data_IF_014710361420
#
_entry.id   IF_014710361420
#
_cell.length_a   1.000
_cell.length_b   1.000
_cell.length_c   1.000
_cell.angle_alpha   90.00
_cell.angle_beta   90.00
_cell.angle_gamma   90.00
#
_symmetry.space_group_name_H-M   'P 1'
#
loop_
_entity.id
_entity.type
_entity.pdbx_description
1 polymer ?
#
# COMPACT_ATOMS: atom_id res chain seq x y z
N UNK A 1 -34.97 -14.48 -29.81
CA UNK A 1 -34.32 -13.56 -28.87
C UNK A 1 -34.88 -13.16 -27.96
N UNK A 2 -36.35 -13.60 -27.16
CA UNK A 2 -36.51 -13.37 -26.17
C UNK A 2 -36.87 -14.46 -25.25
N UNK A 3 -36.54 -15.74 -25.58
CA UNK A 3 -37.25 -16.91 -24.65
C UNK A 3 -35.43 -16.97 -23.57
N UNK A 4 -34.60 -17.00 -24.15
CA UNK A 4 -32.87 -16.85 -24.05
C UNK A 4 -32.49 -15.93 -22.60
N UNK A 5 -32.92 -14.56 -22.23
CA UNK A 5 -32.92 -13.79 -21.53
C UNK A 5 -33.97 -13.85 -20.45
N UNK A 6 -34.90 -14.53 -20.49
CA UNK A 6 -36.18 -14.89 -19.48
C UNK A 6 -35.29 -15.97 -18.80
N UNK A 7 -34.82 -17.00 -19.14
CA UNK A 7 -33.96 -18.47 -18.15
C UNK A 7 -32.78 -17.72 -17.58
N UNK A 8 -32.07 -16.61 -17.80
CA UNK A 8 -31.17 -16.19 -17.18
C UNK A 8 -31.45 -15.11 -15.83
N UNK A 9 -32.95 -14.58 -15.92
CA UNK A 9 -33.45 -13.40 -14.73
C UNK A 9 -33.32 -14.30 -13.70
N UNK A 10 -34.07 -15.86 -14.06
CA UNK A 10 -34.80 -16.54 -13.16
C UNK A 10 -33.90 -17.41 -12.44
N UNK A 11 -32.38 -18.23 -12.76
CA UNK A 11 -31.52 -18.43 -11.64
C UNK A 11 -30.69 -17.27 -11.32
N UNK A 12 -30.42 -16.43 -11.70
CA UNK A 12 -30.31 -15.37 -10.68
C UNK A 12 -30.56 -15.20 -9.24
N UNK A 13 -31.86 -15.43 -9.41
CA UNK A 13 -33.05 -14.49 -8.34
C UNK A 13 -32.82 -15.86 -6.84
N UNK A 14 -32.53 -17.11 -7.40
CA UNK A 14 -32.73 -18.35 -6.56
C UNK A 14 -31.50 -18.41 -5.56
N UNK A 15 -30.49 -18.16 -6.11
CA UNK A 15 -29.13 -18.14 -5.34
C UNK A 15 -28.55 -17.18 -4.22
N UNK A 16 -29.73 -16.11 -3.67
CA UNK A 16 -29.33 -15.19 -2.93
C UNK A 16 -30.21 -15.44 -1.83
N UNK A 17 -30.86 -16.57 -1.23
CA UNK A 17 -31.02 -16.61 0.02
C UNK A 17 -30.68 -17.76 0.78
N UNK A 18 -29.79 -18.18 0.67
CA UNK A 18 -28.90 -19.30 1.47
C UNK A 18 -27.91 -18.71 2.29
N UNK A 19 -27.62 -17.07 3.07
CA UNK A 19 -26.39 -17.31 3.22
C UNK A 19 -26.95 -15.82 4.35
N UNK A 20 -27.85 -16.84 5.32
CA UNK A 20 -28.17 -16.22 6.88
C UNK A 20 -28.00 -17.09 7.57
N UNK A 21 -26.85 -16.74 8.86
CA UNK A 21 -26.50 -17.35 9.97
C UNK A 21 -25.54 -17.84 10.37
N UNK A 22 -24.48 -17.39 10.44
CA UNK A 22 -23.86 -18.18 11.74
C UNK A 22 -22.82 -16.70 12.04
N UNK A 23 -23.68 -15.91 13.02
CA UNK A 23 -22.53 -15.05 14.27
C UNK A 23 -22.57 -16.02 15.11
N UNK A 24 -20.76 -16.19 16.11
CA UNK A 24 -20.54 -17.01 16.64
C UNK A 24 -19.98 -15.60 17.58
N UNK A 25 -20.66 -15.23 18.81
CA UNK A 25 -20.10 -14.27 19.65
C UNK A 25 -19.22 -15.21 20.53
N UNK A 26 -18.28 -14.42 20.33
CA UNK A 26 -16.95 -14.43 21.37
C UNK A 26 -17.13 -13.13 22.38
N UNK A 27 -17.31 -14.23 23.34
CA UNK A 27 -17.07 -13.25 24.74
C UNK A 27 -15.32 -13.45 25.30
N UNK A 28 -15.14 -12.03 25.14
CA UNK A 28 -13.47 -11.75 25.83
C UNK A 28 -13.93 -11.75 27.32
N UNK A 29 -13.43 -12.87 28.21
CA UNK A 29 -13.35 -12.84 29.45
C UNK A 29 -11.89 -12.04 29.59
N UNK A 30 -12.50 -11.32 30.79
CA UNK A 30 -11.54 -10.08 31.10
C UNK A 30 -10.43 -10.87 31.97
N UNK A 31 -9.41 -10.61 31.54
CA UNK A 31 -7.91 -10.63 32.61
C UNK A 31 -7.55 -9.61 33.38
N UNK A 32 -8.29 -9.06 33.92
CA UNK A 32 -7.46 -8.32 34.66
C UNK A 32 -6.05 -8.56 35.87
N UNK A 33 -5.11 -8.25 35.58
CA UNK A 33 -3.56 -8.27 36.21
C UNK A 33 -2.83 -6.99 36.34
N UNK A 34 -2.67 -6.55 37.61
CA UNK A 34 -1.77 -5.51 37.63
C UNK A 34 -0.45 -5.93 37.76
N UNK A 35 0.51 -5.23 37.14
CA UNK A 35 1.88 -6.07 37.15
C UNK A 35 2.55 -4.14 36.89
N UNK A 36 2.60 -3.62 38.20
CA UNK A 36 3.61 -3.01 38.72
C UNK A 36 5.11 -3.15 37.89
N UNK A 37 5.37 -2.05 36.92
CA UNK A 37 6.82 -2.22 36.20
C UNK A 37 7.84 -0.72 36.58
N UNK A 38 8.61 -0.88 37.63
CA UNK A 38 9.46 0.30 38.34
C UNK A 38 9.78 1.25 37.11
N UNK A 39 9.66 2.50 37.26
CA UNK A 39 10.41 3.65 36.00
C UNK A 39 12.22 2.90 36.25
N UNK A 40 12.43 2.61 35.53
CA UNK A 40 14.20 2.96 35.43
C UNK A 40 14.13 4.30 34.73
N UNK A 41 13.90 6.04 35.30
CA UNK A 41 15.13 6.78 35.09
C UNK A 41 16.56 6.39 34.37
N UNK A 42 16.38 7.07 33.10
CA UNK A 42 18.05 7.05 32.37
C UNK A 42 17.64 8.45 31.63
N UNK A 43 18.19 9.21 32.68
CA UNK A 43 18.95 11.09 32.47
C UNK A 43 19.61 10.48 31.15
N UNK A 44 19.02 11.21 29.77
CA UNK A 44 20.49 11.53 28.73
C UNK A 44 19.85 12.93 28.69
N UNK A 45 20.86 13.42 29.31
CA UNK A 45 21.48 14.80 29.23
C UNK A 45 22.04 14.78 27.94
N UNK A 46 22.02 15.15 26.67
CA UNK A 46 23.07 15.92 25.80
C UNK A 46 22.45 15.88 24.49
N UNK A 47 22.60 17.37 24.04
CA UNK A 47 22.66 17.72 22.81
C UNK A 47 21.50 18.22 21.87
N UNK A 48 21.29 18.89 21.84
CA UNK A 48 21.52 20.22 20.51
C UNK A 48 21.25 19.31 19.66
N UNK A 49 20.26 19.65 18.94
CA UNK A 49 19.94 19.76 17.26
C UNK A 49 19.04 20.65 16.66
N UNK A 50 19.93 21.49 16.42
CA UNK A 50 19.69 22.20 15.33
C UNK A 50 18.83 22.05 14.24
N UNK A 51 17.77 22.51 13.25
CA UNK A 51 16.71 22.34 12.65
C UNK A 51 17.95 21.92 11.46
N UNK A 52 17.54 20.59 11.46
CA UNK A 52 18.14 19.86 9.68
C UNK A 52 17.54 20.59 9.22
N UNK A 53 18.40 21.59 7.81
CA UNK A 53 17.58 21.78 6.78
C UNK A 53 18.28 20.56 5.81
N UNK A 54 16.80 20.23 5.49
CA UNK A 54 17.03 19.49 4.34
C UNK A 54 17.18 19.99 3.28
N UNK A 55 18.41 20.31 2.80
CA UNK A 55 19.42 20.83 1.88
C UNK A 55 19.19 19.68 0.71
N UNK A 56 18.55 19.66 -0.09
CA UNK A 56 18.79 18.99 -1.88
C UNK A 56 19.53 17.59 -1.19
N UNK A 57 18.33 16.58 -1.08
CA UNK A 57 18.13 15.29 -1.98
C UNK A 57 18.30 15.62 -3.16
N UNK A 58 19.17 15.19 -4.29
CA UNK A 58 18.63 14.89 -5.32
C UNK A 58 18.07 13.83 -5.93
N UNK A 59 17.15 14.38 -7.02
CA UNK A 59 16.38 13.50 -7.17
C UNK A 59 16.97 11.98 -7.66
N UNK A 60 18.07 11.82 -7.52
CA UNK A 60 18.77 10.85 -7.90
C UNK A 60 19.03 9.54 -6.56
N UNK A 61 18.62 9.87 -5.57
CA UNK A 61 19.01 9.59 -4.46
C UNK A 61 18.46 8.24 -3.74
N UNK A 62 16.88 8.25 -4.07
CA UNK A 62 16.32 7.25 -3.68
C UNK A 62 16.03 5.78 -4.42
N UNK A 63 14.87 5.23 -3.65
CA UNK A 63 14.41 3.53 -4.49
C UNK A 63 14.45 3.71 -5.64
N UNK A 64 14.75 2.85 -6.19
CA UNK A 64 14.45 2.90 -7.87
C UNK A 64 12.97 1.73 -7.77
N UNK A 65 12.86 1.23 -8.53
CA UNK A 65 11.55 0.46 -8.84
C UNK A 65 12.24 -1.16 -8.90
N UNK A 66 11.76 -1.90 -7.56
CA UNK A 66 12.17 -2.85 -7.65
C UNK A 66 11.05 -4.12 -8.57
N UNK A 67 12.15 -4.80 -9.02
CA UNK A 67 11.55 -6.12 -9.96
C UNK A 67 10.76 -7.01 -9.67
N UNK A 68 9.83 -7.39 -9.70
CA UNK A 68 9.14 -8.53 -9.97
C UNK A 68 8.59 -9.06 -11.06
N UNK A 69 8.15 -10.51 -10.82
CA UNK A 69 7.42 -10.95 -12.27
C UNK A 69 5.97 -10.13 -12.38
N UNK A 70 5.72 -9.53 -11.61
CA UNK A 70 4.49 -9.16 -11.97
C UNK A 70 4.37 -7.74 -12.73
N UNK A 71 5.36 -6.92 -11.63
CA UNK A 71 5.91 -5.88 -12.09
C UNK A 71 6.61 -5.45 -13.33
N UNK A 72 7.28 -6.70 -14.01
CA UNK A 72 8.13 -6.68 -15.36
C UNK A 72 6.79 -7.30 -16.05
N UNK A 73 6.15 -8.01 -15.99
CA UNK A 73 4.52 -7.80 -16.92
C UNK A 73 3.81 -6.85 -17.30
N UNK A 74 3.55 -6.28 -16.28
CA UNK A 74 2.55 -4.91 -16.25
C UNK A 74 3.81 -4.36 -17.23
N UNK A 75 5.00 -3.87 -16.33
CA UNK A 75 5.91 -2.81 -17.77
C UNK A 75 5.97 -3.12 -19.16
N UNK A 76 6.00 -4.56 -19.33
CA UNK A 76 6.07 -5.27 -20.97
C UNK A 76 4.46 -5.09 -21.62
N UNK A 77 3.76 -5.06 -20.90
CA UNK A 77 2.29 -4.32 -21.19
C UNK A 77 2.66 -2.69 -22.12
N UNK A 78 3.54 -2.12 -21.37
CA UNK A 78 3.60 -0.31 -21.61
C UNK A 78 2.98 -0.03 -20.46
N UNK A 79 2.49 -0.19 -18.90
CA UNK A 79 2.25 0.32 -18.09
C UNK A 79 3.18 1.39 -17.62
N UNK A 80 3.15 2.39 -16.20
CA UNK A 80 4.00 3.69 -16.21
C UNK A 80 4.01 3.37 -14.73
N UNK A 81 5.45 2.99 -15.06
CA UNK A 81 6.18 2.91 -12.91
C UNK A 81 5.49 4.07 -12.60
N UNK A 82 5.67 3.85 -11.21
CA UNK A 82 5.64 4.83 -10.03
C UNK A 82 6.44 4.38 -9.06
N UNK A 83 7.38 4.76 -8.02
CA UNK A 83 8.07 4.18 -7.41
C UNK A 83 7.77 5.62 -5.86
N UNK A 84 6.98 5.13 -4.90
CA UNK A 84 6.88 6.11 -3.58
C UNK A 84 7.46 5.33 -2.53
N UNK A 85 8.63 6.78 -1.14
CA UNK A 85 8.69 6.59 -0.39
C UNK A 85 8.04 6.33 0.77
N UNK A 86 7.96 5.16 0.95
CA UNK A 86 6.92 5.31 2.31
C UNK A 86 7.45 5.19 4.04
N UNK A 87 6.88 6.06 4.64
CA UNK A 87 7.14 6.31 6.30
C UNK A 87 6.67 5.33 6.79
N UNK A 88 7.52 4.81 7.98
CA UNK A 88 6.98 3.83 8.76
C UNK A 88 7.17 2.14 8.07
N UNK A 89 6.82 2.08 6.77
CA UNK A 89 6.76 0.81 6.97
C UNK A 89 7.98 -0.43 7.29
N UNK A 90 7.36 -0.98 7.92
CA UNK A 90 8.79 -2.21 8.24
C UNK A 90 8.11 -3.68 8.62
N UNK A 91 7.50 -3.56 8.00
CA UNK A 91 6.53 -5.31 8.36
C UNK A 91 5.81 -5.83 7.15
N UNK A 92 6.03 -7.13 6.90
CA UNK A 92 4.77 -7.64 6.24
C UNK A 92 3.48 -7.66 6.36
N UNK A 93 3.01 -7.32 7.59
CA UNK A 93 1.18 -6.86 7.42
C UNK A 93 1.11 -5.54 7.16
N UNK A 94 2.19 -4.76 7.32
CA UNK A 94 2.18 -3.12 6.71
C UNK A 94 2.42 -3.48 5.20
N UNK A 95 2.70 -4.32 4.52
CA UNK A 95 2.86 -4.55 2.97
C UNK A 95 1.78 -4.90 2.43
N UNK A 96 1.08 -5.95 3.33
CA UNK A 96 -0.32 -6.67 3.26
C UNK A 96 -1.18 -5.54 3.21
N UNK A 97 -1.36 -4.56 3.95
CA UNK A 97 -2.36 -3.67 4.03
C UNK A 97 -2.26 -2.56 2.73
N UNK A 98 -1.27 -2.07 2.56
CA UNK A 98 -0.72 -1.79 1.53
C UNK A 98 -1.32 -2.27 0.04
N UNK A 99 -0.95 -3.52 0.09
CA UNK A 99 -0.93 -4.29 -1.43
C UNK A 99 -2.96 -4.54 -1.03
N UNK A 100 -3.74 -4.53 0.33
CA UNK A 100 -4.96 -4.59 0.24
C UNK A 100 -5.35 -3.65 -0.49
N UNK A 101 -4.91 -1.82 -0.57
CA UNK A 101 -5.69 -0.88 -0.99
C UNK A 101 -5.51 -0.39 -2.34
N UNK A 102 -4.33 -0.51 -2.70
CA UNK A 102 -3.36 -0.16 -3.86
C UNK A 102 -4.53 -1.21 -4.85
N UNK A 103 -4.19 -2.93 -4.81
CA UNK A 103 -4.77 -3.79 -5.71
C UNK A 103 -6.21 -3.63 -6.13
N UNK A 104 -7.22 -2.71 -5.24
CA UNK A 104 -8.54 -2.43 -5.10
C UNK A 104 -8.47 -1.58 -6.92
N UNK A 105 -7.64 -0.71 -7.01
CA UNK A 105 -7.84 0.19 -7.79
C UNK A 105 -7.69 -0.27 -9.68
N UNK A 106 -8.58 0.56 -10.19
CA UNK A 106 -8.67 -0.47 -11.50
C UNK A 106 -7.41 0.31 -12.51
N UNK A 107 -6.76 1.55 -11.54
CA UNK A 107 -5.60 2.28 -12.62
C UNK A 107 -4.71 1.25 -12.42
N UNK A 108 -4.23 0.85 -11.27
CA UNK A 108 -2.88 -0.44 -10.77
C UNK A 108 -3.25 -1.91 -11.50
N UNK A 109 -2.19 -1.84 -12.79
CA UNK A 109 -1.45 -3.44 -13.37
C UNK A 109 -0.57 -4.12 -12.37
N UNK A 110 0.22 -3.56 -11.59
CA UNK A 110 0.73 -4.26 -10.28
C UNK A 110 1.58 -3.63 -9.33
N UNK A 111 1.56 -4.64 -8.31
CA UNK A 111 1.92 -3.73 -6.59
C UNK A 111 2.85 -4.48 -6.31
N UNK A 112 3.93 -3.88 -5.67
CA UNK A 112 5.00 -4.43 -4.99
C UNK A 112 5.37 -3.63 -3.65
N UNK A 113 5.21 -3.50 -2.71
CA UNK A 113 5.76 -3.25 -1.55
C UNK A 113 6.87 -3.93 -0.94
N UNK A 114 8.51 -3.29 -1.16
CA UNK A 114 9.71 -3.15 -0.68
C UNK A 114 9.95 -2.88 0.57
N UNK A 115 10.35 -3.53 1.40
CA UNK A 115 10.40 -3.77 2.90
C UNK A 115 12.07 -3.15 3.13
N UNK A 116 12.74 -3.96 1.97
CA UNK A 116 14.26 -3.48 2.11
C UNK A 116 14.35 -1.85 1.92
N UNK A 117 13.98 -1.43 1.11
CA UNK A 117 14.35 0.21 0.53
C UNK A 117 13.26 0.80 0.81
N UNK A 118 11.81 0.14 1.96
CA UNK A 118 10.76 0.95 2.10
C UNK A 118 9.77 1.91 0.45
N UNK A 119 9.66 0.67 -0.29
CA UNK A 119 9.14 1.47 -1.67
C UNK A 119 8.00 0.77 -1.48
N UNK A 120 6.74 1.31 -1.85
CA UNK A 120 5.73 0.88 -2.77
C UNK A 120 5.99 1.42 -4.11
N UNK A 121 6.08 -0.04 -4.81
CA UNK A 121 6.48 -0.01 -6.49
C UNK A 121 5.07 0.02 -6.84
N UNK A 122 4.73 0.46 -7.34
CA UNK A 122 3.40 0.49 -8.54
C UNK A 122 3.60 0.75 -10.44
N UNK A 123 2.96 -0.27 -10.91
CA UNK A 123 2.75 -0.17 -12.37
C UNK A 123 1.53 0.33 -12.80
N UNK A 124 0.86 1.61 -13.17
CA UNK A 124 -0.58 1.54 -13.58
C UNK A 124 -0.63 0.95 -15.07
N UNK A 125 -2.38 0.75 -15.04
CA UNK A 125 -2.43 0.06 -16.75
C UNK A 125 -2.46 1.39 -17.83
N UNK A 126 -2.34 1.07 -18.80
CA UNK A 126 -1.44 1.71 -20.02
C UNK A 126 -2.31 2.97 -19.90
N UNK A 127 -2.16 4.06 -19.90
CA UNK A 127 -3.16 5.10 -20.17
C UNK A 127 -4.03 6.00 -18.88
N UNK A 128 -3.34 4.92 -17.75
CA UNK A 128 -4.26 5.42 -16.74
C UNK A 128 -3.30 6.36 -16.08
N UNK A 129 -4.07 7.19 -15.14
CA UNK A 129 -3.27 8.47 -14.38
C UNK A 129 -3.51 8.36 -12.76
N UNK A 130 -3.01 7.89 -11.99
CA UNK A 130 -2.83 8.51 -10.21
C UNK A 130 -1.90 9.83 -10.07
N UNK A 131 -2.59 10.52 -9.28
CA UNK A 131 -1.50 11.77 -8.72
C UNK A 131 -1.61 11.48 -7.81
N UNK A 132 -0.05 11.96 -6.88
CA UNK A 132 0.62 12.18 -5.98
C UNK A 132 -0.14 12.14 -4.61
N UNK A 133 -1.18 12.96 -4.77
CA UNK A 133 -2.27 13.28 -3.16
C UNK A 133 -3.10 11.98 -3.82
N UNK A 134 -3.19 11.56 -4.60
CA UNK A 134 -4.29 9.83 -4.96
C UNK A 134 -3.54 8.84 -3.63
N UNK A 135 -2.14 8.92 -4.60
CA UNK A 135 -1.33 7.84 -3.89
C UNK A 135 -0.85 8.05 -2.44
N UNK A 136 -0.79 9.15 -1.88
CA UNK A 136 -0.57 9.80 -0.53
C UNK A 136 -1.93 9.27 0.16
N UNK A 137 -3.26 9.60 -0.40
CA UNK A 137 -4.59 9.61 0.62
C UNK A 137 -4.77 7.71 0.28
N UNK A 138 -4.39 7.04 -0.23
CA UNK A 138 -4.60 5.42 -0.34
C UNK A 138 -3.43 4.75 0.76
N UNK A 139 -2.13 5.49 1.03
CA UNK A 139 -1.03 5.14 1.73
C UNK A 139 -1.61 5.93 3.33
N UNK A 140 -2.35 6.86 3.48
CA UNK A 140 -2.59 7.10 5.20
C UNK A 140 -3.91 6.35 5.01
N UNK A 141 -4.76 5.43 4.44
CA UNK A 141 -5.72 4.35 4.70
C UNK A 141 -5.08 2.76 5.33
N UNK A 142 -3.80 2.75 4.44
CA UNK A 142 -3.49 2.02 4.83
C UNK A 142 -2.51 1.93 6.34
N UNK A 143 -2.47 3.56 6.95
CA UNK A 143 -1.84 3.93 7.98
C UNK A 143 -0.66 3.98 7.73
N UNK A 144 -0.25 4.52 7.10
CA UNK A 144 1.19 5.00 6.04
C UNK A 144 1.23 6.57 5.01
N UNK A 145 2.43 7.30 5.40
CA UNK A 145 2.37 8.44 5.08
C UNK A 145 3.74 8.17 3.84
N UNK A 146 3.63 8.95 2.48
CA UNK A 146 4.25 8.72 1.70
C UNK A 146 5.56 10.42 1.70
N UNK A 147 6.76 10.25 1.36
CA UNK A 147 7.52 11.06 1.80
C UNK A 147 7.74 11.94 0.18
N UNK A 148 8.49 10.95 -0.92
CA UNK A 148 8.61 11.46 -2.12
C UNK A 148 7.85 10.42 -3.49
N UNK A 149 7.60 10.86 -4.64
CA UNK A 149 6.94 10.14 -5.63
C UNK A 149 7.81 10.16 -7.12
N UNK A 150 8.19 9.39 -7.33
CA UNK A 150 9.22 9.09 -8.70
C UNK A 150 8.17 8.52 -9.90
N UNK A 151 8.92 9.03 -10.85
CA UNK A 151 7.74 8.45 -12.33
C UNK A 151 8.65 7.94 -13.38
N UNK A 152 7.97 6.85 -14.27
CA UNK A 152 8.52 7.10 -14.98
C UNK A 152 10.56 6.88 -15.19
N UNK A 153 11.15 7.45 -16.18
CA UNK A 153 12.46 7.31 -16.17
C UNK A 153 13.02 7.59 -14.57
N UNK A 154 12.66 8.33 -13.57
CA UNK A 154 13.06 8.45 -12.12
C UNK A 154 12.72 7.47 -11.48
N UNK A 155 11.59 6.45 -11.93
CA UNK A 155 11.31 5.50 -10.77
C UNK A 155 12.46 4.23 -11.55
N UNK A 156 12.46 4.23 -12.97
CA UNK A 156 13.29 3.30 -13.66
C UNK A 156 14.79 3.46 -13.03
N UNK A 157 15.41 4.50 -12.83
CA UNK A 157 16.95 5.32 -12.42
C UNK A 157 17.30 5.66 -13.73
N UNK A 158 16.71 5.52 -14.85
CA UNK A 158 17.36 6.08 -15.89
C UNK A 158 17.04 7.20 -16.32
N UNK A 159 16.66 8.46 -15.61
CA UNK A 159 16.29 9.78 -15.79
C UNK A 159 17.86 10.24 -15.34
N UNK A 160 18.17 11.49 -16.52
CA UNK A 160 19.40 11.82 -16.92
C UNK A 160 18.83 13.48 -16.43
#
# INVERSE_FOLDING_TARGET
MNLLIKTIVITTALCLCLFATAQEHYDHENHATPDVHEHHDRNHDGADSGPATHAGRSASDGPILTRTQDIDSALAQGGDPIVADVLGVVCDFCALAMNKIFSKREEVAAIYVDLDTKALNLVLVPGASMSDQTIADLAVQAGYRIADVRRGGEALGTAT
#
